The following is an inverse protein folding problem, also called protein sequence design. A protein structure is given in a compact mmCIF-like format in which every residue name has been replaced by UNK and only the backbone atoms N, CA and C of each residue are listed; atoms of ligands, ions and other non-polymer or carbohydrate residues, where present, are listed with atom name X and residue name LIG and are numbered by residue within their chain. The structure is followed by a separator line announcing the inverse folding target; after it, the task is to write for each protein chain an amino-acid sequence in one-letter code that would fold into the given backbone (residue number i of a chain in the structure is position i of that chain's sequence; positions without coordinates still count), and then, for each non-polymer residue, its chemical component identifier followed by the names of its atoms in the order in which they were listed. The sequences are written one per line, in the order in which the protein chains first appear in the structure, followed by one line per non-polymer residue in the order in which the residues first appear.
data_IF_114434697540
#
_entry.id   IF_114434697540
#
_cell.length_a   1.000
_cell.length_b   1.000
_cell.length_c   1.000
_cell.angle_alpha   90.00
_cell.angle_beta   90.00
_cell.angle_gamma   90.00
#
_symmetry.space_group_name_H-M   'P 1'
#
loop_
_entity.id
_entity.type
_entity.pdbx_description
1 polymer ?
#
# COMPACT_ATOMS: atom_id res chain seq x y z
N UNK A 1 -3.70 18.17 -1.08
CA UNK A 1 -4.89 17.61 -1.50
C UNK A 1 -5.14 16.52 -0.46
N UNK A 2 -6.37 16.38 0.52
CA UNK A 2 -6.44 15.30 1.00
C UNK A 2 -7.33 14.42 0.87
N UNK A 3 -6.97 13.01 0.50
CA UNK A 3 -8.28 11.76 0.31
C UNK A 3 -8.17 10.93 1.14
N UNK A 4 -9.58 10.03 1.01
CA UNK A 4 -9.32 8.97 1.91
C UNK A 4 -9.78 8.00 0.51
N UNK A 5 -9.06 6.70 0.73
CA UNK A 5 -9.18 5.46 -0.01
C UNK A 5 -9.63 4.43 1.04
N UNK A 6 -10.83 3.51 0.99
CA UNK A 6 -10.78 2.04 0.75
C UNK A 6 -10.90 1.26 0.09
N UNK A 7 -10.51 -0.83 0.47
CA UNK A 7 -10.06 -1.41 -0.40
C UNK A 7 -10.64 -2.60 -0.16
N UNK A 8 -11.15 -3.45 -0.10
CA UNK A 8 -11.81 -4.59 0.23
C UNK A 8 -10.65 -5.72 0.07
N UNK A 9 -9.58 -6.65 0.38
CA UNK A 9 -8.78 -7.67 0.03
C UNK A 9 -9.50 -9.14 0.75
N UNK A 10 -9.28 -10.17 -0.73
CA UNK A 10 -9.17 -11.72 -0.26
C UNK A 10 -7.81 -11.96 -0.95
N UNK A 11 -7.10 -12.59 0.42
CA UNK A 11 -6.15 -13.77 0.05
C UNK A 11 -6.62 -14.94 0.19
N UNK A 12 -7.05 -15.24 -1.14
CA UNK A 12 -7.30 -17.36 -0.24
C UNK A 12 -6.15 -17.86 0.34
N UNK A 13 -4.89 -17.59 0.32
CA UNK A 13 -3.96 -18.61 0.61
C UNK A 13 -2.81 -17.49 1.43
N UNK A 14 -1.69 -18.11 2.19
CA UNK A 14 -0.80 -18.05 2.07
C UNK A 14 0.38 -17.83 0.67
N UNK A 15 1.05 -16.51 0.51
CA UNK A 15 1.97 -16.44 -0.45
C UNK A 15 2.46 -15.94 0.38
N UNK A 16 4.39 -16.09 -0.83
CA UNK A 16 5.56 -15.57 -0.25
C UNK A 16 6.21 -15.21 -1.26
N UNK A 17 6.44 -13.57 -1.30
CA UNK A 17 7.32 -12.97 -1.95
C UNK A 17 9.00 -13.67 -2.12
N UNK A 18 9.32 -14.09 -3.19
CA UNK A 18 10.75 -14.82 -3.55
C UNK A 18 11.53 -14.57 -4.35
N UNK A 19 10.82 -13.56 -5.18
CA UNK A 19 11.85 -12.85 -6.32
C UNK A 19 13.16 -12.21 -5.84
N UNK A 20 13.81 -11.72 -6.48
CA UNK A 20 15.28 -10.93 -6.44
C UNK A 20 15.01 -9.74 -6.68
N UNK A 21 15.36 -8.44 -5.83
CA UNK A 21 14.37 -8.73 -4.52
C UNK A 21 13.43 -9.19 -4.21
N UNK A 22 12.79 -9.74 -2.99
CA UNK A 22 11.60 -9.99 -2.91
C UNK A 22 10.58 -8.86 -2.44
N UNK A 23 9.56 -8.52 -3.32
CA UNK A 23 8.85 -7.69 -3.05
C UNK A 23 7.47 -8.01 -3.58
N UNK A 24 6.08 -7.35 -3.04
CA UNK A 24 5.09 -7.47 -3.74
C UNK A 24 4.11 -6.22 -3.75
N UNK A 25 4.15 -5.62 -4.27
CA UNK A 25 3.09 -4.39 -4.15
C UNK A 25 1.91 -4.77 -4.75
N UNK A 26 0.70 -4.05 -3.84
CA UNK A 26 -0.69 -4.32 -3.93
C UNK A 26 -1.70 -3.41 -4.06
N UNK A 27 -0.75 -2.48 -3.18
CA UNK A 27 -1.46 -0.94 -3.27
C UNK A 27 -0.24 0.28 -3.60
N UNK A 28 -0.28 1.01 -4.31
CA UNK A 28 0.63 2.46 -4.55
C UNK A 28 -0.22 3.61 -4.65
N UNK A 29 0.60 4.73 -4.64
CA UNK A 29 0.84 6.28 -5.11
C UNK A 29 1.95 6.13 -5.77
N UNK A 30 1.85 6.90 -7.02
CA UNK A 30 2.67 7.29 -8.10
C UNK A 30 2.74 9.12 -8.07
N UNK A 31 3.73 9.62 -7.88
CA UNK A 31 3.82 10.73 -8.60
C UNK A 31 3.88 10.88 -10.35
N UNK A 32 2.32 11.82 -10.71
CA UNK A 32 2.48 11.46 -12.27
C UNK A 32 2.92 13.33 -13.04
N UNK A 33 3.69 13.61 -13.67
CA UNK A 33 4.31 14.76 -14.56
C UNK A 33 4.21 14.57 -16.19
N UNK A 34 4.12 15.48 -16.77
CA UNK A 34 4.24 15.34 -17.98
C UNK A 34 5.04 14.20 -18.91
N UNK A 35 6.06 13.71 -18.28
CA UNK A 35 6.95 12.84 -18.87
C UNK A 35 7.40 11.51 -18.02
N UNK A 36 6.77 11.64 -16.62
CA UNK A 36 6.88 10.90 -15.75
C UNK A 36 6.06 10.58 -14.86
N UNK A 37 6.07 8.99 -14.75
CA UNK A 37 5.71 8.18 -13.50
C UNK A 37 5.69 7.26 -12.61
N UNK A 38 6.60 7.96 -11.45
CA UNK A 38 7.01 7.05 -10.48
C UNK A 38 6.53 6.92 -9.10
N UNK A 39 7.06 5.83 -8.65
CA UNK A 39 6.19 4.79 -7.69
C UNK A 39 6.58 5.96 -6.64
N UNK A 40 5.99 6.39 -5.64
CA UNK A 40 6.28 7.13 -4.27
C UNK A 40 5.79 6.80 -2.88
N UNK A 41 4.60 5.68 -2.46
CA UNK A 41 4.16 5.20 -1.83
C UNK A 41 3.92 3.43 -2.21
N UNK A 42 4.13 2.30 -1.84
CA UNK A 42 3.76 1.14 -1.89
C UNK A 42 3.33 0.59 -0.91
N UNK A 43 2.43 0.09 -0.32
CA UNK A 43 1.63 -0.64 0.51
C UNK A 43 2.34 -2.42 -0.12
N UNK A 44 3.11 -2.75 0.77
CA UNK A 44 3.87 -4.30 -0.04
C UNK A 44 3.79 -5.40 1.14
N UNK A 45 3.39 -6.43 0.53
CA UNK A 45 2.91 -8.05 1.28
C UNK A 45 4.50 -8.74 1.62
N UNK A 46 4.88 -8.84 2.74
CA UNK A 46 5.72 -9.73 3.28
C UNK A 46 5.20 -10.82 3.96
N UNK A 47 6.45 -11.64 4.47
CA UNK A 47 6.12 -12.99 5.51
C UNK A 47 7.36 -12.64 6.79
N UNK A 48 6.19 -12.87 7.77
CA UNK A 48 7.14 -13.14 9.26
C UNK A 48 8.10 -14.29 9.16
N UNK A 49 9.05 -14.36 10.33
CA UNK A 49 9.75 -15.45 10.37
C UNK A 49 8.70 -16.90 10.44
N UNK A 50 7.32 -17.09 11.03
CA UNK A 50 6.48 -17.83 11.15
C UNK A 50 5.79 -18.20 9.71
N UNK A 51 5.90 -17.27 8.50
CA UNK A 51 5.42 -17.63 7.61
C UNK A 51 4.26 -16.46 7.37
N UNK A 52 3.61 -16.04 8.41
CA UNK A 52 2.15 -15.22 8.40
C UNK A 52 2.67 -13.65 6.97
N UNK A 53 1.63 -13.60 6.38
CA UNK A 53 1.86 -12.51 5.22
C UNK A 53 1.39 -11.55 6.49
N UNK A 54 1.89 -9.98 6.19
CA UNK A 54 2.00 -8.44 6.73
C UNK A 54 2.25 -7.69 6.11
N UNK A 55 1.71 -6.38 6.22
CA UNK A 55 1.82 -5.20 5.76
C UNK A 55 3.51 -4.60 5.58
N UNK A 56 4.14 -3.96 4.95
CA UNK A 56 5.12 -3.27 4.98
C UNK A 56 4.55 -1.87 4.31
N UNK A 57 4.77 -1.20 4.52
CA UNK A 57 5.27 0.56 3.91
C UNK A 57 6.15 0.91 3.14
N UNK A 58 6.06 1.04 1.48
CA UNK A 58 7.73 1.48 1.20
C UNK A 58 7.62 2.59 0.46
N UNK A 59 8.72 3.69 1.09
CA UNK A 59 8.97 4.93 0.32
C UNK A 59 10.01 4.80 -0.65
N UNK A 60 9.00 4.79 -2.07
CA UNK A 60 10.19 4.66 -3.10
C UNK A 60 11.24 5.87 -3.34
N UNK A 61 10.63 6.77 -3.28
CA UNK A 61 11.34 8.48 -3.34
C UNK A 61 12.57 8.56 -2.31
N UNK A 62 12.10 8.38 -0.67
CA UNK A 62 13.45 8.00 0.53
C UNK A 62 14.17 6.54 0.35
N UNK A 63 13.98 5.36 -0.55
CA UNK A 63 14.25 4.43 -0.35
C UNK A 63 14.01 3.55 1.10
N UNK A 64 12.81 4.22 2.25
CA UNK A 64 12.63 3.72 3.24
C UNK A 64 11.71 2.84 3.34
N UNK A 65 12.05 2.15 4.31
CA UNK A 65 11.29 0.47 4.52
C UNK A 65 10.66 1.04 6.18
N UNK A 66 8.98 0.86 5.68
CA UNK A 66 8.11 1.40 7.48
C UNK A 66 8.01 -0.02 7.55
N UNK A 67 7.96 -0.50 8.68
CA UNK A 67 7.21 -2.20 9.50
C UNK A 67 6.58 -2.32 10.35
N UNK A 68 5.58 -2.97 10.64
CA UNK A 68 4.52 -3.01 11.87
C UNK A 68 4.56 -4.14 12.10
N UNK A 69 4.08 -4.64 13.98
CA UNK A 69 3.48 -5.61 14.84
C UNK A 69 2.03 -5.60 14.89
N UNK A 70 1.18 -4.82 14.42
CA UNK A 70 -0.01 -4.66 14.87
C UNK A 70 -0.48 -5.96 13.98
N UNK A 71 -0.73 -6.12 12.56
CA UNK A 71 -1.78 -6.99 12.43
C UNK A 71 -1.59 -8.03 10.91
N UNK A 72 -1.39 -8.94 10.96
CA UNK A 72 -1.62 -10.41 9.99
C UNK A 72 -2.59 -9.76 8.86
N UNK A 73 -2.27 -10.23 7.85
CA UNK A 73 -2.89 -10.20 6.77
C UNK A 73 -3.61 -11.43 6.67
N UNK A 74 -5.21 -11.60 7.24
CA UNK A 74 -5.88 -12.90 7.05
C UNK A 74 -6.04 -13.52 5.84
N UNK A 75 -5.86 -15.06 5.83
CA UNK A 75 -5.53 -16.21 5.01
C UNK A 75 -7.24 -16.70 5.02
N UNK A 76 -7.99 -16.40 3.58
CA UNK A 76 -9.48 -16.84 3.59
C UNK A 76 -10.23 -16.64 3.95
N UNK A 77 -10.11 -14.77 4.09
CA UNK A 77 -10.54 -14.02 4.62
C UNK A 77 -11.42 -12.40 4.01
N UNK A 78 -11.99 -11.70 4.24
CA UNK A 78 -12.46 -10.35 4.12
C UNK A 78 -11.59 -9.63 4.54
N UNK A 79 -11.22 -8.61 4.29
CA UNK A 79 -10.33 -7.65 5.44
C UNK A 79 -10.38 -6.37 4.78
N UNK A 80 -10.66 -5.20 5.60
CA UNK A 80 -10.49 -4.01 4.90
C UNK A 80 -9.60 -3.27 5.20
N UNK A 81 -8.66 -2.57 4.17
CA UNK A 81 -7.76 -1.83 3.87
C UNK A 81 -8.14 -0.39 3.39
N UNK A 82 -7.68 0.83 4.41
CA UNK A 82 -8.08 2.38 4.69
C UNK A 82 -6.61 3.19 4.67
N UNK A 83 -6.77 3.89 3.63
CA UNK A 83 -5.46 4.91 3.78
C UNK A 83 -5.93 6.73 3.75
N UNK A 84 -5.14 7.03 4.42
CA UNK A 84 -5.36 8.16 4.09
C UNK A 84 -3.86 9.01 3.35
N UNK A 85 -4.34 9.97 2.56
CA UNK A 85 -3.08 10.39 1.65
C UNK A 85 -3.26 11.95 1.06
N UNK A 86 -1.90 12.48 2.26
CA UNK A 86 -1.53 14.07 1.81
C UNK A 86 -0.90 13.96 0.98
N UNK A 87 -1.53 14.52 -0.46
CA UNK A 87 -1.01 14.74 -1.81
C UNK A 87 0.16 16.31 -1.49
N UNK A 88 1.35 16.24 -1.22
CA UNK A 88 2.24 17.39 -1.71
C UNK A 88 3.40 16.94 -2.11
N UNK A 89 4.33 18.60 -2.90
CA UNK A 89 5.36 18.65 -3.33
C UNK A 89 6.50 18.48 -2.85
N UNK A 90 6.48 18.41 -1.08
CA UNK A 90 7.27 19.09 -0.22
C UNK A 90 7.00 17.91 1.11
N UNK A 91 7.79 18.34 1.96
CA UNK A 91 7.25 17.26 3.39
C UNK A 91 6.25 17.63 4.14
N UNK A 92 5.01 18.50 3.58
CA UNK A 92 4.02 18.90 4.25
C UNK A 92 3.19 17.32 4.15
N UNK A 93 3.50 16.36 3.25
CA UNK A 93 2.77 15.49 2.99
C UNK A 93 2.28 14.37 4.17
N UNK A 94 1.34 13.18 4.06
CA UNK A 94 1.52 12.41 5.07
C UNK A 94 0.58 10.98 4.73
N UNK A 95 1.29 9.82 5.07
CA UNK A 95 0.82 8.55 4.35
C UNK A 95 -0.09 7.42 5.63
N UNK A 96 -0.84 7.33 5.54
CA UNK A 96 -1.65 6.75 6.87
C UNK A 96 -2.37 5.03 6.36
N UNK A 97 -2.38 4.36 7.18
CA UNK A 97 -3.11 2.82 6.57
C UNK A 97 -3.58 2.84 8.12
N UNK A 98 -4.97 1.86 7.63
CA UNK A 98 -5.48 0.71 8.87
C UNK A 98 -5.71 -0.07 8.14
N UNK A 99 -5.62 -1.53 8.86
CA UNK A 99 -6.40 -2.87 8.70
C UNK A 99 -7.42 -3.56 8.98
N UNK A 100 -8.63 -3.16 9.13
CA UNK A 100 -9.87 -3.52 9.53
C UNK A 100 -10.08 -2.48 11.13
N UNK A 101 -10.31 -1.53 10.89
CA UNK A 101 -9.91 0.05 11.62
C UNK A 101 -8.64 0.24 12.32
N UNK A 102 -7.78 -0.53 12.24
CA UNK A 102 -7.04 -0.73 13.21
C UNK A 102 -5.59 0.05 12.88
N UNK A 103 -4.77 1.00 12.90
CA UNK A 103 -4.03 1.81 12.14
C UNK A 103 -2.29 0.75 12.55
N UNK A 104 -1.71 0.68 11.31
CA UNK A 104 -0.45 -0.30 10.79
C UNK A 104 0.12 0.83 10.58
N UNK A 105 0.33 2.28 9.75
CA UNK A 105 0.82 3.26 9.66
C UNK A 105 0.44 4.67 9.77
N UNK A 106 1.62 5.29 10.50
CA UNK A 106 1.24 7.15 10.26
C UNK A 106 2.39 7.58 10.17
N UNK A 107 2.45 7.80 9.05
CA UNK A 107 3.96 9.03 8.41
C UNK A 107 3.63 10.14 8.18
N UNK A 108 3.76 10.89 9.28
CA UNK A 108 3.55 12.44 9.01
C UNK A 108 5.24 13.11 7.69
N UNK A 109 4.65 14.07 7.84
CA UNK A 109 5.96 14.94 7.40
C UNK A 109 7.16 14.37 6.05
N UNK A 110 6.23 13.69 5.18
CA UNK A 110 7.13 13.70 3.79
C UNK A 110 6.56 13.96 2.97
N UNK A 111 7.78 13.80 1.73
CA UNK A 111 7.25 14.31 0.34
C UNK A 111 6.20 13.03 -0.41
N UNK A 112 5.11 13.30 -1.22
CA UNK A 112 4.35 12.31 -1.49
C UNK A 112 4.10 12.53 -2.88
N UNK A 113 5.00 12.98 -3.55
CA UNK A 113 4.71 13.57 -4.87
C UNK A 113 6.03 14.25 -5.00
N UNK A 114 6.08 14.54 -6.58
CA UNK A 114 7.19 15.32 -6.95
C UNK A 114 6.68 16.81 -7.14
N UNK A 115 7.23 17.85 -7.07
CA UNK A 115 6.89 19.09 -6.56
C UNK A 115 5.63 19.88 -8.10
N UNK A 116 6.47 19.58 -9.17
CA UNK A 116 4.94 19.63 -10.03
C UNK A 116 4.42 18.50 -10.68
N UNK A 117 4.60 17.37 -9.57
CA UNK A 117 3.33 16.37 -10.36
C UNK A 117 2.12 16.03 -9.72
N UNK A 118 1.32 15.34 -9.86
CA UNK A 118 0.13 15.05 -9.27
C UNK A 118 -0.05 13.38 -8.64
N UNK A 119 -0.93 13.04 -7.46
CA UNK A 119 -0.58 12.08 -7.41
C UNK A 119 -1.92 10.89 -7.59
N UNK A 120 -1.11 9.83 -8.06
CA UNK A 120 -2.00 9.19 -9.15
C UNK A 120 -1.83 7.60 -8.28
N UNK A 121 -3.47 6.71 -7.86
CA UNK A 121 -3.84 5.83 -6.92
C UNK A 121 -4.10 4.32 -7.78
N UNK A 122 -3.50 3.60 -7.06
CA UNK A 122 -3.53 2.07 -7.93
C UNK A 122 -4.14 1.21 -7.24
N UNK A 123 -4.85 0.15 -7.31
CA UNK A 123 -4.57 -1.26 -6.39
C UNK A 123 -4.14 -2.26 -7.39
N UNK A 124 -2.91 -3.09 -7.04
CA UNK A 124 -2.59 -4.10 -7.55
C UNK A 124 -2.23 -5.12 -6.95
N UNK A 125 -1.24 -6.09 -8.34
CA UNK A 125 -0.76 -7.68 -7.68
C UNK A 125 0.37 -7.53 -8.70
N UNK A 126 1.58 -7.05 -7.83
CA UNK A 126 2.44 -6.55 -9.04
C UNK A 126 3.56 -7.08 -7.89
N UNK A 127 4.60 -7.93 -8.55
CA UNK A 127 5.78 -8.70 -8.10
C UNK A 127 6.61 -9.37 -9.36
N UNK A 128 7.94 -9.31 -8.82
CA UNK A 128 8.61 -9.86 -9.35
C UNK A 128 8.86 -11.74 -9.36
N UNK A 129 8.56 -12.21 -8.12
CA UNK A 129 7.82 -13.52 -8.17
C UNK A 129 7.46 -14.00 -7.09
N UNK A 130 6.59 -14.80 -6.86
CA UNK A 130 5.71 -14.95 -6.19
C UNK A 130 5.59 -16.55 -5.82
N UNK A 131 5.60 -16.80 -4.28
CA UNK A 131 5.42 -18.69 -4.31
C UNK A 131 4.05 -18.62 -3.76
N UNK A 132 3.09 -19.50 -3.72
CA UNK A 132 3.33 -20.55 -4.81
C UNK A 132 2.45 -19.53 -6.43
N UNK A 133 3.32 -19.81 -7.42
CA UNK A 133 2.81 -19.46 -8.38
C UNK A 133 1.79 -19.86 -9.13
N UNK A 134 0.60 -19.47 -9.61
CA UNK A 134 0.19 -17.87 -9.54
C UNK A 134 -0.83 -17.50 -8.72
N UNK A 135 -0.29 -16.08 -8.28
CA UNK A 135 -0.80 -15.58 -7.09
C UNK A 135 -1.95 -14.68 -7.71
N UNK A 136 -3.22 -15.32 -6.84
CA UNK A 136 -4.40 -14.80 -6.93
C UNK A 136 -5.13 -14.19 -5.97
N UNK A 137 -5.24 -12.57 -5.85
CA UNK A 137 -5.97 -11.58 -4.59
C UNK A 137 -7.31 -11.70 -5.55
N UNK A 138 -8.49 -11.37 -4.51
CA UNK A 138 -9.66 -10.76 -4.99
C UNK A 138 -9.62 -9.24 -4.09
N UNK A 139 -10.21 -8.23 -4.60
CA UNK A 139 -10.52 -7.08 -4.25
C UNK A 139 -11.79 -6.48 -4.45
N UNK A 140 -12.37 -5.91 -3.61
CA UNK A 140 -14.27 -5.60 -3.78
C UNK A 140 -14.27 -4.11 -3.17
N UNK A 141 -15.18 -3.06 -3.58
CA UNK A 141 -15.35 -2.11 -2.94
C UNK A 141 -14.43 -0.80 -2.33
N UNK A 142 -13.91 -0.64 -3.84
CA UNK A 142 -13.02 0.40 -3.72
C UNK A 142 -13.47 1.58 -4.24
N UNK A 143 -12.97 2.44 -3.58
CA UNK A 143 -13.52 3.82 -3.12
C UNK A 143 -12.64 4.94 -2.92
N UNK A 144 -12.60 6.39 -2.83
CA UNK A 144 -11.92 7.30 -2.99
C UNK A 144 -13.03 8.45 -2.08
N UNK A 145 -12.30 9.13 -1.18
CA UNK A 145 -13.26 10.17 -0.49
C UNK A 145 -12.93 10.82 -0.13
N UNK A 146 -13.37 12.39 -0.14
CA UNK A 146 -12.72 13.86 -0.02
C UNK A 146 -12.97 14.62 1.66
N UNK A 147 -13.61 13.55 2.40
CA UNK A 147 -13.37 13.61 3.87
C UNK A 147 -13.72 12.43 4.52
N UNK A 148 -13.54 12.11 5.89
CA UNK A 148 -14.09 10.71 6.76
C UNK A 148 -13.61 9.31 6.20
N UNK A 149 -13.76 8.74 6.60
CA UNK A 149 -13.53 7.10 6.12
C UNK A 149 -14.69 6.51 4.86
N UNK A 150 -13.93 6.30 3.89
CA UNK A 150 -14.94 5.42 2.99
C UNK A 150 -15.69 4.41 3.68
N UNK A 151 -17.05 4.14 2.96
CA UNK A 151 -17.22 3.31 2.79
C UNK A 151 -16.91 2.20 3.09
#
# INVERSE_FOLDING_TARGET
MELYYSVWYYFPRRYSPDGNPPWWNVFQWKSIGANVSDPFFALNVGNRPDGAMYFYLYNQNSKTSYSQTIKDIPEGKWFRVEAFYRCAGDNTGQVTFWQDDRPIFDVPNVQTRYADGHCGWSVNNYSSSLNPNTATIYVDDAAICVSGRCP
#
